data_IF_840238588345
#
_entry.id   IF_840238588345
#
_cell.length_a   1.000
_cell.length_b   1.000
_cell.length_c   1.000
_cell.angle_alpha   90.00
_cell.angle_beta   90.00
_cell.angle_gamma   90.00
#
_symmetry.space_group_name_H-M   'P 1'
#
loop_
_entity.id
_entity.type
_entity.pdbx_description
1 polymer ?
#
# COMPACT_ATOMS: atom_id res chain seq x y z
N UNK A 1 0.69 16.28 -17.79
CA UNK A 1 1.18 15.64 -16.73
C UNK A 1 0.28 15.56 -15.69
N UNK A 2 -0.81 14.38 -15.12
CA UNK A 2 -1.55 14.77 -13.96
C UNK A 2 -0.42 14.42 -12.58
N UNK A 3 -0.89 15.68 -11.73
CA UNK A 3 0.07 15.84 -10.50
C UNK A 3 -0.24 14.40 -9.91
N UNK A 4 1.28 14.17 -9.63
CA UNK A 4 1.81 12.99 -8.95
C UNK A 4 1.60 13.65 -7.27
N UNK A 5 0.38 13.22 -7.13
CA UNK A 5 -0.37 13.10 -5.09
C UNK A 5 0.83 12.04 -4.80
N UNK A 6 2.08 12.68 -3.73
CA UNK A 6 2.70 11.73 -3.36
C UNK A 6 2.52 11.84 -2.07
N UNK A 7 1.70 10.14 -1.43
CA UNK A 7 1.26 10.58 -0.26
C UNK A 7 2.33 9.93 0.54
N UNK A 8 2.12 10.60 1.90
CA UNK A 8 2.27 10.00 3.09
C UNK A 8 2.50 8.54 3.25
N UNK A 9 3.67 7.90 3.85
CA UNK A 9 3.99 6.83 4.03
C UNK A 9 3.54 6.48 5.68
N UNK A 10 2.23 6.00 6.11
CA UNK A 10 2.02 5.69 6.97
C UNK A 10 2.27 4.22 8.08
N UNK A 11 2.55 3.51 7.29
CA UNK A 11 3.42 1.95 7.55
C UNK A 11 4.44 2.05 8.24
N UNK A 12 4.92 2.13 9.19
CA UNK A 12 6.17 1.80 10.19
C UNK A 12 6.77 0.34 9.43
N UNK A 13 8.30 0.52 9.70
CA UNK A 13 9.07 -0.48 8.93
C UNK A 13 9.83 -1.61 10.31
N UNK A 14 8.47 -2.03 10.74
CA UNK A 14 8.84 -3.33 12.12
C UNK A 14 9.25 -4.58 11.22
N UNK A 15 9.92 -5.50 12.26
CA UNK A 15 10.12 -6.88 11.77
C UNK A 15 8.93 -7.96 11.63
N UNK A 16 8.47 -7.33 10.44
CA UNK A 16 7.02 -8.69 10.33
C UNK A 16 7.34 -9.79 9.90
N UNK A 17 6.01 -10.56 10.22
CA UNK A 17 5.97 -12.03 9.68
C UNK A 17 6.21 -12.09 7.82
N UNK A 18 6.47 -13.20 7.32
CA UNK A 18 5.99 -13.53 5.94
C UNK A 18 5.16 -13.68 5.52
N UNK A 19 3.91 -13.24 4.88
CA UNK A 19 3.02 -13.76 4.48
C UNK A 19 3.19 -14.36 2.70
N UNK A 20 2.70 -15.16 2.72
CA UNK A 20 3.21 -15.51 0.75
C UNK A 20 1.83 -15.64 0.44
N UNK A 21 1.19 -15.80 -0.68
CA UNK A 21 0.18 -15.25 -1.13
C UNK A 21 -0.07 -15.19 -3.18
N UNK A 22 -0.95 -15.83 -3.25
CA UNK A 22 -1.17 -15.39 -5.22
C UNK A 22 -1.91 -14.26 -5.49
N UNK A 23 -1.37 -13.56 -6.11
CA UNK A 23 -2.09 -12.53 -6.29
C UNK A 23 -2.45 -11.99 -7.80
N UNK A 24 -3.79 -11.70 -8.11
CA UNK A 24 -4.27 -11.26 -9.48
C UNK A 24 -3.54 -10.81 -10.47
N UNK A 25 -3.06 -11.15 -11.66
CA UNK A 25 -2.11 -10.18 -12.36
C UNK A 25 -1.96 -8.95 -12.40
N UNK A 26 -3.79 -8.66 -12.76
CA UNK A 26 -3.68 -7.08 -13.08
C UNK A 26 -3.63 -6.37 -12.04
N UNK A 27 -4.34 -6.74 -10.60
CA UNK A 27 -3.82 -6.49 -9.24
C UNK A 27 -2.28 -5.95 -8.79
N UNK A 28 -1.19 -7.19 -9.42
CA UNK A 28 -0.49 -7.13 -9.04
C UNK A 28 0.82 -6.04 -10.05
N UNK A 29 -0.22 -6.10 -11.36
CA UNK A 29 0.34 -4.09 -12.08
C UNK A 29 -0.04 -3.37 -11.96
N UNK A 30 -1.23 -2.89 -11.13
CA UNK A 30 -1.49 -1.68 -10.22
C UNK A 30 -0.24 -1.69 -9.06
N UNK A 31 -0.09 -2.56 -8.35
CA UNK A 31 0.70 -2.12 -7.37
C UNK A 31 1.79 -1.78 -7.67
N UNK A 32 2.74 -2.47 -8.75
CA UNK A 32 4.38 -2.25 -9.19
C UNK A 32 4.10 -0.54 -9.74
N UNK A 33 2.67 -0.06 -10.35
CA UNK A 33 2.18 1.47 -10.88
C UNK A 33 2.63 2.17 -9.62
N UNK A 34 1.80 1.92 -8.69
CA UNK A 34 1.77 2.72 -7.24
C UNK A 34 3.00 2.96 -6.55
N UNK A 35 3.47 1.81 -6.58
CA UNK A 35 5.02 1.59 -5.72
C UNK A 35 6.05 2.21 -6.57
N UNK A 36 5.96 2.41 -7.91
CA UNK A 36 6.70 3.59 -8.52
C UNK A 36 6.78 4.99 -8.24
N UNK A 37 5.47 4.95 -8.97
CA UNK A 37 4.75 6.65 -8.59
C UNK A 37 5.12 7.46 -7.06
N UNK A 38 5.21 6.30 -6.05
CA UNK A 38 5.28 6.38 -4.31
C UNK A 38 6.98 6.59 -3.93
N UNK A 39 7.57 5.85 -5.31
CA UNK A 39 9.01 5.09 -5.08
C UNK A 39 9.32 4.36 -3.37
N UNK A 40 8.11 3.67 -3.51
CA UNK A 40 8.50 2.51 -2.58
C UNK A 40 8.72 1.29 -2.81
N UNK A 41 9.18 0.16 -1.81
CA UNK A 41 9.31 -1.31 -2.02
C UNK A 41 7.32 -1.82 -2.16
N UNK A 42 7.51 -2.86 -3.26
CA UNK A 42 6.33 -3.52 -3.46
C UNK A 42 6.03 -3.81 -1.69
N UNK A 43 6.60 -3.93 -0.67
CA UNK A 43 6.22 -4.32 0.39
C UNK A 43 5.77 -3.20 1.50
N UNK A 44 5.97 -2.62 0.93
CA UNK A 44 5.37 -1.00 1.93
C UNK A 44 4.58 -0.91 1.04
N UNK A 45 3.83 -0.52 -0.18
CA UNK A 45 3.03 -0.12 -0.93
C UNK A 45 2.10 -1.15 -0.58
N UNK A 46 1.93 -2.71 -0.51
CA UNK A 46 1.41 -3.80 0.06
C UNK A 46 0.20 -3.33 1.25
N UNK A 47 1.49 -3.05 2.41
CA UNK A 47 0.70 -2.37 3.43
C UNK A 47 0.06 -1.71 3.65
N UNK A 48 0.85 -0.26 2.85
CA UNK A 48 0.03 0.91 2.85
C UNK A 48 -1.43 0.82 1.93
N UNK A 49 -1.61 0.31 1.33
CA UNK A 49 -2.93 -0.21 0.23
C UNK A 49 -3.81 -0.68 1.23
N UNK A 50 -3.36 -1.70 1.92
CA UNK A 50 -4.14 -2.72 3.47
C UNK A 50 -4.49 -1.69 4.27
N UNK A 51 -3.52 -0.95 5.03
CA UNK A 51 -4.06 0.01 5.89
C UNK A 51 -5.19 0.67 5.53
N UNK A 52 -4.86 1.71 4.22
CA UNK A 52 -6.24 2.48 3.76
C UNK A 52 -7.03 1.75 3.45
N UNK A 53 -7.53 0.43 2.74
CA UNK A 53 -8.52 -0.21 2.39
C UNK A 53 -9.36 -0.27 4.06
N UNK A 54 -8.38 -1.19 4.87
CA UNK A 54 -9.08 -1.22 6.60
C UNK A 54 -9.73 0.20 6.76
N UNK A 55 -9.01 0.92 6.38
CA UNK A 55 -9.61 2.63 7.35
C UNK A 55 -10.64 3.20 6.29
N UNK A 56 -10.78 2.59 4.85
CA UNK A 56 -11.67 3.15 3.96
C UNK A 56 -13.07 1.87 4.41
N UNK A 57 -13.44 0.66 5.12
CA UNK A 57 -13.85 0.03 4.93
C UNK A 57 -14.65 -0.29 6.85
N UNK A 58 -13.63 1.08 7.64
CA UNK A 58 -14.27 0.92 8.86
C UNK A 58 -13.71 0.21 9.86
N UNK A 59 -13.04 -1.05 9.54
CA UNK A 59 -11.78 -1.97 10.38
C UNK A 59 -10.67 -1.18 11.09
N UNK A 60 -10.11 -0.36 10.53
CA UNK A 60 -9.56 0.57 11.77
C UNK A 60 -9.91 1.93 11.36
N UNK A 61 -10.04 2.68 12.62
CA UNK A 61 -9.97 4.34 13.00
C UNK A 61 -9.66 5.09 11.91
N UNK A 62 -10.13 6.16 11.55
CA UNK A 62 -9.10 7.22 10.56
C UNK A 62 -8.45 7.98 11.63
N UNK A 63 -6.98 8.31 11.19
CA UNK A 63 -6.22 9.02 11.89
C UNK A 63 -7.34 10.31 12.46
N UNK A 64 -7.12 11.18 13.27
CA UNK A 64 -8.05 12.36 13.69
C UNK A 64 -6.52 13.35 13.81
#
# INVERSE_FOLDING_TARGET
MKEINTISAEVYRERRKHLSCMVHSDLMQLLRQVARQQRWSLSRTTDEILLRGFRATGHLPEEV
#
